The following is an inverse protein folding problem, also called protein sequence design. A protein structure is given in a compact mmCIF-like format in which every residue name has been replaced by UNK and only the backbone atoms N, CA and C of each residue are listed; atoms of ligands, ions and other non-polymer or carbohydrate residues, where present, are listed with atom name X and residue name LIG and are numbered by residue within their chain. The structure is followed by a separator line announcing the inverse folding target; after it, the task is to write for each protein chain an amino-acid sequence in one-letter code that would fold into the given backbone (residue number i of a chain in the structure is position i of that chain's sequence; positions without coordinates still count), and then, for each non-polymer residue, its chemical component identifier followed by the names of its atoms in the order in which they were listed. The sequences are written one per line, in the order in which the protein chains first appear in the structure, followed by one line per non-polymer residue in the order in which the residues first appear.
data_IF_066731440624
#
_entry.id   IF_066731440624
#
_cell.length_a   1.000
_cell.length_b   1.000
_cell.length_c   1.000
_cell.angle_alpha   90.00
_cell.angle_beta   90.00
_cell.angle_gamma   90.00
#
_symmetry.space_group_name_H-M   'P 1'
#
loop_
_entity.id
_entity.type
_entity.pdbx_description
1 polymer ?
#
# COMPACT_ATOMS: atom_id res chain seq x y z
N UNK A 1 34.98 -38.22 -25.80
CA UNK A 1 33.23 -38.26 -25.26
C UNK A 1 33.05 -38.01 -23.95
N UNK A 2 34.20 -37.00 -23.14
CA UNK A 2 34.17 -37.15 -22.02
C UNK A 2 33.77 -35.29 -21.84
N UNK A 3 33.90 -34.34 -23.47
CA UNK A 3 33.60 -33.43 -23.22
C UNK A 3 31.53 -33.27 -23.76
N UNK A 4 31.33 -34.05 -24.35
CA UNK A 4 29.95 -34.25 -25.07
C UNK A 4 29.38 -34.85 -23.58
N UNK A 5 29.56 -35.66 -22.71
CA UNK A 5 28.81 -35.76 -21.17
C UNK A 5 29.18 -34.67 -20.25
N UNK A 6 30.30 -33.92 -20.49
CA UNK A 6 30.48 -32.70 -19.46
C UNK A 6 29.45 -31.47 -19.72
N UNK A 7 29.27 -31.66 -21.45
CA UNK A 7 28.08 -30.34 -21.95
C UNK A 7 26.93 -30.59 -21.23
N UNK A 8 26.62 -32.46 -21.50
CA UNK A 8 24.85 -32.70 -21.45
C UNK A 8 24.83 -32.83 -19.65
N UNK A 9 26.08 -33.08 -18.81
CA UNK A 9 25.74 -32.72 -17.51
C UNK A 9 25.71 -31.44 -16.91
N UNK A 10 26.35 -30.49 -17.48
CA UNK A 10 26.45 -28.81 -17.69
C UNK A 10 25.12 -28.78 -17.67
N UNK A 11 24.25 -29.23 -19.01
CA UNK A 11 23.07 -28.59 -19.39
C UNK A 11 21.86 -29.11 -18.36
N UNK A 12 22.07 -30.78 -18.03
CA UNK A 12 20.83 -31.19 -17.49
C UNK A 12 20.76 -30.37 -15.91
N UNK A 13 21.87 -30.58 -15.08
CA UNK A 13 22.39 -30.08 -13.68
C UNK A 13 22.07 -28.40 -13.37
N UNK A 14 22.85 -27.88 -14.69
CA UNK A 14 22.64 -26.58 -14.84
C UNK A 14 22.07 -25.74 -15.38
N UNK A 15 21.92 -25.47 -16.91
CA UNK A 15 21.22 -24.53 -17.62
C UNK A 15 19.53 -24.70 -17.93
N UNK A 16 19.13 -26.60 -18.24
CA UNK A 16 17.88 -26.54 -18.20
C UNK A 16 16.79 -26.06 -17.42
N UNK A 17 16.95 -26.42 -16.05
CA UNK A 17 16.64 -26.01 -15.00
C UNK A 17 15.72 -24.44 -14.52
N UNK A 18 17.08 -23.69 -15.06
CA UNK A 18 16.98 -22.24 -15.32
C UNK A 18 16.32 -21.44 -16.10
N UNK A 19 16.72 -22.03 -17.65
CA UNK A 19 15.99 -21.58 -18.78
C UNK A 19 14.70 -21.99 -18.80
N UNK A 20 13.47 -23.47 -18.03
CA UNK A 20 12.76 -24.01 -17.38
C UNK A 20 12.17 -22.71 -16.75
N UNK A 21 12.49 -22.05 -15.64
CA UNK A 21 12.19 -21.72 -14.59
C UNK A 21 11.77 -19.87 -15.08
N UNK A 22 13.01 -19.79 -16.10
CA UNK A 22 12.81 -17.98 -16.98
C UNK A 22 11.48 -18.51 -17.57
N UNK A 23 11.46 -19.38 -18.44
CA UNK A 23 10.38 -19.87 -19.59
C UNK A 23 9.13 -19.34 -19.06
N UNK A 24 9.27 -20.60 -17.71
CA UNK A 24 7.41 -20.47 -16.63
C UNK A 24 6.90 -18.95 -16.34
N UNK A 25 8.15 -18.90 -15.83
CA UNK A 25 8.03 -17.49 -14.97
C UNK A 25 7.57 -16.04 -16.19
N UNK A 26 8.48 -15.73 -17.35
CA UNK A 26 8.29 -15.03 -18.36
C UNK A 26 6.42 -15.29 -18.70
N UNK A 27 6.13 -15.96 -18.66
CA UNK A 27 4.47 -16.83 -19.16
C UNK A 27 3.95 -16.32 -17.89
N UNK A 28 3.90 -16.98 -17.12
CA UNK A 28 3.11 -16.70 -16.08
C UNK A 28 2.83 -15.07 -15.35
N UNK A 29 4.19 -14.60 -15.52
CA UNK A 29 4.30 -13.13 -14.66
C UNK A 29 3.94 -11.83 -16.13
N UNK A 30 3.93 -12.49 -17.07
CA UNK A 30 2.95 -11.81 -18.01
C UNK A 30 1.21 -11.94 -18.24
N UNK A 31 1.04 -13.30 -18.32
CA UNK A 31 -0.71 -13.22 -18.08
C UNK A 31 -1.10 -12.21 -16.91
N UNK A 32 -0.20 -12.99 -15.67
CA UNK A 32 -0.91 -12.28 -14.33
C UNK A 32 -0.89 -10.45 -14.90
N UNK A 33 0.66 -9.96 -15.20
CA UNK A 33 0.69 -8.66 -15.68
C UNK A 33 -0.49 -8.04 -16.22
N UNK A 34 -0.93 -8.58 -17.56
CA UNK A 34 -1.94 -8.26 -18.22
C UNK A 34 -3.14 -8.31 -17.80
N UNK A 35 -3.79 -9.49 -16.82
CA UNK A 35 -5.01 -9.18 -16.26
C UNK A 35 -4.82 -8.72 -15.14
N UNK A 36 -3.94 -8.51 -14.23
CA UNK A 36 -4.22 -7.75 -13.45
C UNK A 36 -4.27 -6.26 -13.59
N UNK A 37 -3.17 -5.78 -14.23
CA UNK A 37 -3.30 -4.64 -15.14
C UNK A 37 -4.19 -3.71 -15.67
N UNK A 38 -5.09 -5.07 -16.64
CA UNK A 38 -6.41 -4.53 -16.84
C UNK A 38 -7.63 -4.18 -15.90
N UNK A 39 -7.35 -5.04 -14.48
CA UNK A 39 -8.53 -5.18 -13.28
C UNK A 39 -8.10 -3.56 -12.50
N UNK A 40 -6.71 -3.54 -12.81
CA UNK A 40 -6.29 -2.92 -12.08
C UNK A 40 -6.63 -0.83 -12.24
N UNK A 41 -6.65 -0.71 -13.88
CA UNK A 41 -6.93 -0.33 -14.71
C UNK A 41 -8.62 0.60 -14.75
N UNK A 42 -9.19 -1.06 -14.31
CA UNK A 42 -10.70 -0.53 -14.06
C UNK A 42 -11.01 -0.12 -13.15
N UNK A 43 -10.49 -0.48 -12.01
CA UNK A 43 -10.37 -0.17 -10.59
C UNK A 43 -9.96 1.42 -10.63
N UNK A 44 -8.67 2.06 -10.79
CA UNK A 44 -8.88 3.16 -10.85
C UNK A 44 -9.29 3.93 -11.55
N UNK A 45 -9.48 3.58 -12.95
CA UNK A 45 -11.01 4.79 -13.31
C UNK A 45 -12.49 4.60 -12.47
N UNK A 46 -12.36 3.64 -11.86
CA UNK A 46 -13.86 3.89 -11.00
C UNK A 46 -13.69 4.46 -9.96
N UNK A 47 -12.53 4.08 -9.04
CA UNK A 47 -12.12 5.42 -7.88
C UNK A 47 -11.99 6.30 -8.51
N UNK A 48 -11.38 6.51 -9.34
CA UNK A 48 -11.62 8.38 -10.33
C UNK A 48 -12.65 9.22 -10.53
N UNK A 49 -13.53 8.63 -10.98
CA UNK A 49 -15.11 8.50 -11.34
C UNK A 49 -16.22 8.87 -9.84
N UNK A 50 -15.74 8.13 -8.93
CA UNK A 50 -16.30 8.30 -8.10
C UNK A 50 -15.75 9.70 -6.99
N UNK A 51 -14.99 9.49 -7.38
CA UNK A 51 -14.23 10.91 -7.00
C UNK A 51 -14.70 12.34 -7.42
N UNK A 52 -14.85 12.24 -8.57
CA UNK A 52 -15.19 13.30 -9.21
C UNK A 52 -16.51 13.69 -8.76
N UNK A 53 -17.20 12.67 -8.91
CA UNK A 53 -19.10 12.27 -8.57
C UNK A 53 -19.27 12.83 -7.15
N UNK A 54 -18.29 12.54 -6.44
CA UNK A 54 -18.56 12.98 -5.12
C UNK A 54 -18.08 14.53 -4.96
N UNK A 55 -16.96 14.95 -5.83
CA UNK A 55 -16.91 16.30 -5.89
C UNK A 55 -18.06 17.01 -6.36
N UNK A 56 -18.24 16.72 -7.58
CA UNK A 56 -19.80 17.43 -8.19
C UNK A 56 -20.59 17.58 -7.62
N UNK A 57 -21.35 16.10 -6.66
CA UNK A 57 -22.86 16.13 -5.76
C UNK A 57 -22.11 15.64 -4.65
N UNK A 58 -22.00 17.25 -3.86
CA UNK A 58 -21.73 17.06 -1.88
C UNK A 58 -22.86 16.59 -1.80
N UNK A 59 -24.05 16.48 -2.12
CA UNK A 59 -25.04 15.42 -1.32
C UNK A 59 -25.09 14.16 -1.08
N UNK A 60 -24.09 13.49 -2.00
CA UNK A 60 -23.82 12.07 -1.93
C UNK A 60 -23.30 11.60 -0.42
N UNK A 61 -22.42 12.02 0.37
CA UNK A 61 -21.78 12.37 1.48
C UNK A 61 -23.23 11.91 2.79
N UNK A 62 -24.11 12.27 2.34
CA UNK A 62 -25.64 11.94 3.62
C UNK A 62 -26.14 10.80 3.23
N UNK A 63 -25.79 9.84 2.04
CA UNK A 63 -26.20 8.40 1.79
C UNK A 63 -24.64 7.37 1.99
N UNK A 64 -24.26 8.11 2.81
CA UNK A 64 -22.91 7.32 3.58
C UNK A 64 -23.25 6.06 4.34
N UNK A 65 -24.01 6.46 5.26
CA UNK A 65 -25.32 5.34 5.73
C UNK A 65 -25.75 3.62 5.10
N UNK A 66 -26.38 4.15 3.70
CA UNK A 66 -27.10 3.42 2.91
C UNK A 66 -25.53 2.72 2.04
N UNK A 67 -25.04 3.17 1.84
CA UNK A 67 -23.83 2.73 0.92
C UNK A 67 -23.20 1.51 2.20
N UNK A 68 -23.36 2.23 3.51
CA UNK A 68 -22.56 1.02 4.26
C UNK A 68 -23.13 0.02 4.51
N UNK A 69 -24.44 0.01 4.77
CA UNK A 69 -25.49 -0.97 4.55
C UNK A 69 -25.20 -2.00 3.58
N UNK A 70 -25.14 -1.34 2.62
CA UNK A 70 -25.11 -2.17 1.28
C UNK A 70 -23.58 -2.68 1.46
N UNK A 71 -22.48 -2.18 1.47
CA UNK A 71 -21.12 -2.92 1.75
C UNK A 71 -21.18 -4.11 2.92
N UNK A 72 -21.71 -4.12 3.66
CA UNK A 72 -21.81 -5.03 4.73
C UNK A 72 -23.17 -6.32 4.38
N UNK A 73 -23.47 -5.71 3.75
CA UNK A 73 -24.99 -7.19 3.25
C UNK A 73 -24.47 -7.89 2.30
N UNK A 74 -23.45 -7.11 1.29
CA UNK A 74 -23.14 -8.10 0.55
C UNK A 74 -22.05 -8.76 0.90
N UNK A 75 -21.43 -8.16 1.43
CA UNK A 75 -20.06 -9.05 2.26
C UNK A 75 -20.69 -9.89 3.10
N UNK A 76 -21.52 -10.09 3.89
CA UNK A 76 -22.44 -11.45 4.66
C UNK A 76 -22.86 -12.31 3.47
N UNK A 77 -23.63 -11.93 2.66
CA UNK A 77 -24.10 -12.61 1.88
C UNK A 77 -23.62 -13.67 0.89
N UNK A 78 -21.96 -13.32 0.65
CA UNK A 78 -21.08 -13.62 -0.18
C UNK A 78 -20.28 -14.72 0.95
N UNK A 79 -20.81 -14.58 2.40
CA UNK A 79 -19.89 -15.49 3.27
C UNK A 79 -18.50 -14.89 3.45
N UNK A 80 -17.83 -13.66 3.41
CA UNK A 80 -16.84 -12.86 3.29
C UNK A 80 -17.24 -12.64 5.03
N UNK A 81 -16.08 -13.01 5.56
CA UNK A 81 -15.83 -12.20 6.94
C UNK A 81 -15.15 -10.71 6.69
N UNK A 82 -15.79 -10.37 7.99
CA UNK A 82 -15.76 -8.67 7.38
C UNK A 82 -14.11 -8.14 8.01
N UNK A 83 -13.70 -8.83 9.06
CA UNK A 83 -12.64 -8.41 9.60
C UNK A 83 -11.19 -8.67 9.49
N UNK A 84 -10.82 -9.08 8.09
CA UNK A 84 -9.51 -9.96 7.88
C UNK A 84 -8.71 -9.41 7.11
N UNK A 85 -9.49 -8.19 5.81
CA UNK A 85 -9.14 -7.01 5.37
C UNK A 85 -7.65 -7.58 4.48
N UNK A 86 -6.63 -6.20 4.32
CA UNK A 86 -4.92 -6.89 3.86
C UNK A 86 -4.56 -8.01 4.59
N UNK A 87 -4.75 -7.66 6.15
CA UNK A 87 -3.97 -8.84 6.48
C UNK A 87 -4.87 -10.80 5.93
N UNK A 88 -5.60 -10.66 5.27
CA UNK A 88 -5.92 -12.05 4.86
C UNK A 88 -4.98 -12.69 3.56
N UNK A 89 -4.39 -11.41 2.78
CA UNK A 89 -3.83 -11.86 1.98
C UNK A 89 -2.50 -11.54 1.97
N UNK A 90 -1.61 -11.33 3.23
CA UNK A 90 -0.75 -11.40 3.78
C UNK A 90 0.05 -12.64 3.97
N UNK A 91 -1.44 -12.65 4.86
CA UNK A 91 -1.53 -14.46 5.35
C UNK A 91 -1.44 -15.53 4.42
N UNK A 92 -2.47 -15.08 3.45
CA UNK A 92 -2.13 -16.35 2.20
C UNK A 92 -0.89 -16.10 1.48
N UNK A 93 0.28 -14.97 1.41
CA UNK A 93 0.91 -14.65 0.61
C UNK A 93 2.11 -15.72 1.53
N UNK A 94 2.07 -15.56 2.97
CA UNK A 94 3.36 -16.39 4.10
C UNK A 94 2.71 -18.30 3.89
N UNK A 95 1.30 -18.42 3.73
CA UNK A 95 1.22 -20.13 3.95
C UNK A 95 1.35 -20.34 2.60
N UNK A 96 1.34 -19.65 1.09
CA UNK A 96 1.44 -20.00 0.22
C UNK A 96 -0.16 -20.62 -0.40
N UNK A 97 -1.55 -20.49 0.59
CA UNK A 97 -2.45 -20.02 0.32
C UNK A 97 -3.48 -19.26 -0.71
N UNK A 98 -5.05 -19.38 -1.29
CA UNK A 98 -5.15 -18.05 -2.21
C UNK A 98 -5.95 -17.68 -1.40
N UNK A 99 -6.50 -16.55 -1.22
CA UNK A 99 -7.27 -15.54 -0.96
C UNK A 99 -8.29 -16.20 -1.67
N UNK A 100 -10.04 -16.30 -1.18
CA UNK A 100 -10.59 -16.33 -2.37
C UNK A 100 -10.99 -15.18 -3.62
N UNK A 101 -11.47 -15.95 -4.59
CA UNK A 101 -11.43 -14.91 -5.44
C UNK A 101 -12.56 -14.05 -5.83
N UNK A 102 -13.40 -14.40 -5.29
CA UNK A 102 -14.69 -13.22 -4.96
C UNK A 102 -14.32 -12.13 -3.93
N UNK A 103 -13.27 -12.18 -3.60
CA UNK A 103 -12.70 -11.12 -2.48
C UNK A 103 -12.73 -9.85 -3.92
N UNK A 104 -12.16 -9.86 -5.04
CA UNK A 104 -11.55 -9.19 -5.84
C UNK A 104 -12.66 -8.06 -6.30
N UNK A 105 -14.08 -8.86 -6.82
CA UNK A 105 -14.90 -7.96 -6.90
C UNK A 105 -15.93 -7.49 -6.24
N UNK A 106 -15.67 -7.53 -4.99
CA UNK A 106 -16.16 -7.11 -3.22
C UNK A 106 -15.21 -5.81 -3.03
N UNK A 107 -13.90 -6.24 -3.23
CA UNK A 107 -13.32 -4.98 -2.30
C UNK A 107 -13.26 -3.77 -3.28
N UNK A 108 -13.61 -4.46 -4.77
CA UNK A 108 -13.79 -3.17 -6.03
C UNK A 108 -15.01 -2.26 -5.70
N UNK A 109 -16.04 -3.23 -5.76
CA UNK A 109 -17.16 -2.42 -5.26
C UNK A 109 -17.42 -1.56 -3.68
N UNK A 110 -16.70 -2.30 -3.09
CA UNK A 110 -16.80 -1.80 -1.43
C UNK A 110 -16.00 -0.10 -1.55
N UNK A 111 -14.62 -0.31 -2.19
CA UNK A 111 -13.52 0.74 -2.16
C UNK A 111 -14.09 1.79 -2.64
N UNK A 112 -14.96 1.39 -3.78
CA UNK A 112 -15.82 2.50 -4.63
C UNK A 112 -16.97 3.15 -4.36
N UNK A 113 -17.62 2.37 -3.03
CA UNK A 113 -18.92 3.27 -2.50
C UNK A 113 -18.20 4.03 -1.54
N UNK A 114 -17.40 3.45 -0.78
CA UNK A 114 -16.27 3.94 0.44
C UNK A 114 -15.95 5.72 -0.34
N UNK A 115 -15.54 5.14 -1.70
CA UNK A 115 -14.81 6.77 -1.96
C UNK A 115 -15.94 7.94 -2.33
N UNK A 116 -17.07 6.89 -3.13
CA UNK A 116 -18.33 7.82 -4.17
C UNK A 116 -19.47 8.95 -2.63
N UNK A 117 -19.18 7.79 -1.37
CA UNK A 117 -19.52 8.31 -0.41
C UNK A 117 -19.09 9.43 0.31
N UNK A 118 -17.91 9.11 0.38
CA UNK A 118 -16.62 9.94 0.79
C UNK A 118 -16.25 9.69 2.37
N UNK A 119 -16.66 8.12 2.84
CA UNK A 119 -15.41 7.79 3.55
C UNK A 119 -13.97 8.34 3.52
N UNK A 120 -12.77 8.77 4.18
CA UNK A 120 -11.71 8.70 4.41
C UNK A 120 -11.09 7.35 3.85
N UNK A 121 -10.31 6.73 2.51
CA UNK A 121 -9.95 5.64 2.59
C UNK A 121 -8.98 5.78 0.95
N UNK A 122 -8.42 5.29 1.35
CA UNK A 122 -7.25 4.59 -0.36
C UNK A 122 -7.82 3.83 -0.75
N UNK A 123 -6.79 3.68 -2.09
CA UNK A 123 -7.63 2.39 -2.93
C UNK A 123 -6.15 1.46 -2.60
N UNK A 124 -5.16 1.57 -1.97
CA UNK A 124 -4.07 0.77 -2.06
C UNK A 124 -3.90 -0.77 -1.35
N UNK A 125 -4.82 -0.22 -0.54
CA UNK A 125 -4.72 -1.96 0.40
C UNK A 125 -5.97 -2.84 -0.33
N UNK A 126 -6.70 -2.07 -1.09
CA UNK A 126 -7.56 -2.70 -2.28
C UNK A 126 -6.68 -3.40 -2.94
N UNK A 127 -5.90 -2.48 -3.89
CA UNK A 127 -4.66 -3.02 -4.66
C UNK A 127 -4.18 -4.39 -4.15
N UNK A 128 -3.48 -3.98 -3.10
CA UNK A 128 -3.11 -5.45 -2.60
C UNK A 128 -3.78 -6.87 -2.51
N UNK A 129 -5.05 -6.85 -2.00
CA UNK A 129 -6.10 -7.62 -1.98
C UNK A 129 -6.16 -8.11 -3.04
N UNK A 130 -6.66 -7.14 -3.84
CA UNK A 130 -7.41 -7.72 -5.46
C UNK A 130 -6.04 -8.45 -6.46
N UNK A 131 -4.89 -8.28 -6.20
CA UNK A 131 -4.03 -8.67 -6.96
C UNK A 131 -3.29 -10.06 -6.33
N UNK A 132 -3.34 -10.06 -4.78
CA UNK A 132 -3.10 -11.05 -4.11
C UNK A 132 -3.97 -12.09 -4.42
N UNK A 133 -5.15 -12.03 -4.64
CA UNK A 133 -6.19 -13.00 -4.45
C UNK A 133 -6.64 -13.86 -6.01
N UNK A 134 -6.07 -12.27 -7.37
CA UNK A 134 -5.73 -12.90 -8.70
C UNK A 134 -4.74 -13.52 -9.08
N UNK A 135 -3.61 -13.22 -8.02
CA UNK A 135 -2.45 -14.00 -8.57
C UNK A 135 -2.70 -15.42 -7.27
N UNK A 136 -3.16 -15.96 -6.21
CA UNK A 136 -3.59 -16.78 -5.79
C UNK A 136 -4.36 -17.62 -6.83
N UNK A 137 -5.57 -17.13 -7.50
CA UNK A 137 -6.61 -17.79 -8.04
C UNK A 137 -5.41 -18.33 -9.50
N UNK A 138 -4.60 -17.47 -10.50
CA UNK A 138 -3.79 -17.05 -11.33
C UNK A 138 -2.77 -18.89 -11.24
N UNK A 139 -2.19 -18.69 -10.24
CA UNK A 139 -1.15 -19.70 -9.45
C UNK A 139 -1.79 -21.50 -9.75
N UNK A 140 -3.27 -21.26 -8.72
CA UNK A 140 -3.69 -22.77 -8.62
C UNK A 140 -4.07 -23.05 -10.20
N UNK A 141 -4.71 -22.14 -10.86
CA UNK A 141 -4.81 -22.35 -11.92
C UNK A 141 -3.96 -22.66 -13.32
N UNK A 142 -2.81 -22.42 -13.41
CA UNK A 142 -1.32 -23.01 -13.64
C UNK A 142 -0.74 -23.79 -12.96
N UNK A 143 -1.63 -24.69 -11.98
CA UNK A 143 -1.22 -25.80 -10.93
C UNK A 143 0.43 -25.59 -10.46
N UNK A 144 0.67 -23.87 -9.97
CA UNK A 144 2.31 -24.36 -9.33
C UNK A 144 1.99 -25.17 -8.34
N UNK A 145 3.36 -25.30 -7.64
CA UNK A 145 3.67 -25.82 -6.49
C UNK A 145 3.12 -24.73 -5.54
N UNK A 146 3.37 -25.23 -4.31
CA UNK A 146 3.35 -23.72 -2.88
C UNK A 146 4.59 -22.76 -3.13
N UNK A 147 5.99 -23.06 -3.77
CA UNK A 147 6.77 -21.86 -3.37
C UNK A 147 6.05 -21.07 -4.33
N UNK A 148 6.16 -21.50 -5.76
CA UNK A 148 5.94 -20.61 -6.89
C UNK A 148 4.20 -20.28 -7.15
N UNK A 149 3.47 -20.49 -5.75
CA UNK A 149 1.94 -20.38 -5.40
C UNK A 149 2.13 -18.70 -4.88
N UNK A 150 3.01 -18.83 -3.80
CA UNK A 150 3.62 -17.91 -2.95
C UNK A 150 3.88 -16.94 -4.02
N UNK A 151 5.24 -16.54 -5.00
CA UNK A 151 5.40 -15.83 -5.74
C UNK A 151 4.13 -15.65 -7.02
N UNK A 152 3.14 -16.36 -6.82
CA UNK A 152 2.18 -15.68 -8.21
C UNK A 152 1.28 -14.64 -7.38
N UNK A 153 1.28 -15.04 -5.59
CA UNK A 153 0.60 -14.07 -4.73
C UNK A 153 1.19 -12.56 -5.12
N UNK A 154 2.86 -12.81 -4.97
CA UNK A 154 3.65 -11.70 -4.46
C UNK A 154 3.64 -10.44 -5.89
N UNK A 155 3.61 -11.51 -7.01
CA UNK A 155 3.16 -11.01 -8.87
C UNK A 155 2.38 -10.16 -8.83
N UNK A 156 1.04 -10.74 -8.86
CA UNK A 156 -0.47 -10.44 -8.66
C UNK A 156 -0.55 -9.17 -7.66
N UNK A 157 0.38 -9.55 -6.50
CA UNK A 157 0.14 -7.85 -5.60
C UNK A 157 1.00 -6.69 -6.65
N UNK A 158 2.03 -6.63 -6.81
CA UNK A 158 2.74 -6.48 -7.69
C UNK A 158 2.50 -5.97 -8.72
N UNK A 159 1.79 -6.31 -9.70
CA UNK A 159 1.20 -6.50 -11.02
C UNK A 159 -0.01 -4.83 -10.62
N UNK A 160 -1.04 -5.28 -9.43
CA UNK A 160 -2.34 -4.52 -9.41
C UNK A 160 -1.87 -3.10 -8.38
N UNK A 161 -0.55 -3.28 -7.56
CA UNK A 161 -0.08 -1.81 -7.08
C UNK A 161 0.50 -1.11 -8.28
N UNK A 162 0.82 -1.44 -9.17
CA UNK A 162 1.77 -0.97 -10.16
C UNK A 162 0.84 0.16 -11.41
N UNK A 163 -0.20 -0.77 -11.35
CA UNK A 163 -1.81 -0.61 -12.51
C UNK A 163 -2.11 0.93 -11.56
N UNK A 164 -1.88 0.70 -10.24
CA UNK A 164 -3.12 1.86 -9.72
C UNK A 164 -1.97 3.14 -9.52
N UNK A 165 -0.54 3.01 -9.25
CA UNK A 165 0.16 3.71 -9.26
C UNK A 165 1.17 4.36 -10.21
N UNK A 166 1.55 3.90 -10.79
CA UNK A 166 2.40 3.72 -11.70
C UNK A 166 3.88 3.64 -11.20
N UNK A 167 3.97 2.91 -10.31
CA UNK A 167 5.28 2.58 -9.79
C UNK A 167 5.59 1.12 -9.96
N UNK A 168 5.75 0.82 -10.84
CA UNK A 168 5.95 -0.47 -11.12
C UNK A 168 7.69 -0.82 -10.50
N UNK A 169 8.32 0.02 -10.07
CA UNK A 169 9.80 -0.34 -9.22
C UNK A 169 9.52 -0.42 -7.79
N UNK A 170 8.87 0.37 -7.56
CA UNK A 170 8.39 0.13 -6.26
C UNK A 170 6.84 -0.89 -5.48
N UNK A 171 6.55 -1.23 -6.80
CA UNK A 171 5.73 -2.59 -6.21
C UNK A 171 6.12 -3.74 -6.17
N UNK A 172 7.20 -4.15 -7.57
CA UNK A 172 7.59 -4.95 -7.40
C UNK A 172 8.78 -5.49 -6.19
N UNK A 173 9.16 -4.39 -5.52
CA UNK A 173 10.28 -4.67 -3.70
C UNK A 173 9.35 -4.56 -2.91
N UNK A 174 8.10 -3.52 -2.92
CA UNK A 174 7.11 -3.17 -1.50
C UNK A 174 6.45 -4.73 -1.50
N UNK A 175 5.79 -5.56 -2.53
CA UNK A 175 5.19 -7.15 -2.40
C UNK A 175 6.58 -7.76 -1.72
N UNK A 176 7.39 -7.82 -2.01
CA UNK A 176 9.07 -8.74 -1.67
C UNK A 176 8.95 -8.33 -0.09
N UNK A 177 8.69 -7.31 0.33
CA UNK A 177 9.57 -6.55 1.56
C UNK A 177 8.20 -6.74 2.34
N UNK A 178 7.33 -6.49 2.30
CA UNK A 178 6.05 -6.39 3.28
C UNK A 178 5.58 -7.63 3.78
N UNK A 179 5.83 -8.77 3.40
CA UNK A 179 5.00 -10.08 3.90
C UNK A 179 6.08 -9.82 5.73
N UNK A 180 7.35 -10.00 5.52
CA UNK A 180 8.41 -10.17 6.29
C UNK A 180 9.42 -9.10 6.81
N UNK A 181 8.94 -9.03 7.97
CA UNK A 181 10.07 -7.30 8.47
C UNK A 181 11.63 -8.12 8.28
N UNK A 182 12.59 -7.82 7.88
CA UNK A 182 13.85 -8.10 7.75
C UNK A 182 14.24 -9.02 6.99
N UNK A 183 13.63 -9.45 5.62
CA UNK A 183 13.68 -10.71 4.78
C UNK A 183 12.88 -10.16 3.31
N UNK A 184 13.91 -10.15 1.96
CA UNK A 184 13.39 -10.25 0.89
C UNK A 184 13.15 -11.20 -0.04
N UNK A 185 12.40 -11.79 -0.30
CA UNK A 185 12.40 -13.06 -1.19
C UNK A 185 12.82 -12.62 -2.67
N UNK A 186 14.15 -12.91 -2.67
CA UNK A 186 14.64 -12.48 -3.68
C UNK A 186 14.30 -13.33 -5.28
N UNK A 187 14.17 -14.99 -4.81
CA UNK A 187 12.88 -15.52 -5.59
C UNK A 187 11.97 -15.33 -6.45
N UNK A 188 11.36 -14.04 -5.84
CA UNK A 188 10.50 -13.24 -6.58
C UNK A 188 10.38 -12.13 -7.35
N UNK A 189 11.74 -11.60 -7.44
CA UNK A 189 12.31 -10.84 -8.28
C UNK A 189 11.68 -10.38 -9.72
N UNK A 190 12.31 -11.64 -10.30
CA UNK A 190 12.03 -11.72 -11.55
C UNK A 190 10.24 -11.96 -12.35
N UNK A 191 9.38 -12.55 -11.17
CA UNK A 191 7.90 -12.62 -11.72
C UNK A 191 7.09 -10.95 -11.35
N UNK A 192 7.67 -10.92 -9.66
CA UNK A 192 7.73 -9.39 -9.73
C UNK A 192 7.57 -8.50 -10.49
N UNK A 193 9.06 -8.54 -10.93
CA UNK A 193 9.61 -7.20 -11.61
C UNK A 193 8.92 -7.10 -13.36
N UNK A 194 8.59 -8.44 -14.21
CA UNK A 194 7.97 -8.95 -14.88
C UNK A 194 6.30 -8.13 -14.99
N UNK A 195 5.44 -8.62 -13.44
CA UNK A 195 4.25 -8.65 -13.69
C UNK A 195 3.97 -6.96 -13.51
N UNK A 196 4.57 -6.31 -12.86
CA UNK A 196 4.51 -5.18 -12.16
C UNK A 196 5.20 -3.81 -13.41
N UNK A 197 5.99 -4.23 -14.31
CA UNK A 197 6.15 -3.30 -16.09
C UNK A 197 5.11 -3.97 -16.93
N UNK A 198 4.53 -4.46 -16.73
CA UNK A 198 3.58 -5.75 -17.82
C UNK A 198 2.54 -4.57 -17.27
N UNK A 199 2.19 -4.76 -16.00
CA UNK A 199 0.53 -4.40 -15.51
C UNK A 199 0.99 -2.66 -15.74
N UNK A 200 1.75 -2.13 -14.99
CA UNK A 200 1.89 -0.77 -15.58
C UNK A 200 1.72 -0.16 -16.82
N UNK A 201 2.70 -1.31 -18.24
CA UNK A 201 2.44 -0.74 -19.34
C UNK A 201 0.58 -1.12 -19.96
N UNK A 202 0.51 -2.06 -19.48
CA UNK A 202 -1.14 -2.48 -19.46
C UNK A 202 -2.37 -1.41 -19.51
N UNK A 203 -1.75 -0.50 -17.75
CA UNK A 203 -2.67 0.33 -17.19
C UNK A 203 -2.88 1.65 -18.06
N UNK A 204 -1.73 2.05 -18.47
CA UNK A 204 -0.97 3.52 -19.35
C UNK A 204 -1.72 3.14 -20.28
N UNK A 205 -1.66 1.75 -20.97
CA UNK A 205 -2.69 1.91 -22.60
C UNK A 205 -3.99 1.67 -21.80
N UNK A 206 -4.67 1.63 -21.36
CA UNK A 206 -6.13 1.75 -20.61
C UNK A 206 -6.30 3.06 -20.02
N UNK A 207 -5.38 4.26 -20.50
CA UNK A 207 -5.80 5.20 -20.19
C UNK A 207 -5.27 5.78 -18.47
N UNK A 208 -4.86 4.98 -17.52
CA UNK A 208 -4.52 5.59 -16.39
C UNK A 208 -3.39 6.52 -15.71
N UNK A 209 -3.14 7.37 -15.60
CA UNK A 209 -2.63 8.44 -15.54
C UNK A 209 -1.18 7.68 -14.17
N UNK A 210 -0.20 8.03 -13.93
CA UNK A 210 0.88 7.27 -13.30
C UNK A 210 0.86 8.91 -12.18
N UNK A 211 1.20 8.34 -10.97
CA UNK A 211 0.90 9.31 -10.13
C UNK A 211 2.65 9.97 -9.84
N UNK A 212 2.57 11.82 -10.30
CA UNK A 212 4.25 11.94 -10.64
C UNK A 212 3.97 13.59 -9.85
N UNK A 213 5.10 13.63 -9.18
CA UNK A 213 4.40 14.90 -8.53
C UNK A 213 5.99 15.82 -8.45
N UNK A 214 5.98 17.17 -8.50
CA UNK A 214 6.82 18.25 -9.40
C UNK A 214 7.75 18.70 -7.70
N UNK A 215 8.66 18.28 -7.34
CA UNK A 215 8.98 19.10 -6.07
C UNK A 215 10.19 19.84 -6.66
N UNK A 216 9.34 21.21 -6.47
CA UNK A 216 10.20 22.44 -6.87
C UNK A 216 11.36 22.72 -5.55
N UNK A 217 12.46 22.61 -5.94
CA UNK A 217 13.63 23.24 -5.30
C UNK A 217 13.59 21.55 -5.07
N UNK A 218 14.32 20.26 -5.65
CA UNK A 218 14.26 19.15 -4.91
C UNK A 218 16.11 20.04 -4.71
N UNK A 219 16.74 19.75 -4.00
CA UNK A 219 18.26 19.49 -3.60
C UNK A 219 18.91 18.16 -2.66
N UNK A 220 20.11 18.46 -3.70
CA UNK A 220 21.09 17.07 -2.95
C UNK A 220 21.24 17.12 -1.44
N UNK A 221 22.09 15.63 -1.04
CA UNK A 221 22.57 15.47 0.33
C UNK A 221 23.41 17.15 0.69
N UNK A 222 22.99 17.46 1.81
CA UNK A 222 23.68 18.57 2.24
C UNK A 222 24.37 18.37 3.65
N UNK A 223 24.96 18.44 4.38
CA UNK A 223 24.98 18.82 5.89
C UNK A 223 23.73 19.52 6.36
N UNK A 224 23.66 20.18 6.25
CA UNK A 224 22.45 21.52 6.45
C UNK A 224 21.12 20.60 5.93
N UNK A 225 20.56 19.89 5.02
CA UNK A 225 19.69 19.12 4.98
C UNK A 225 19.71 17.83 5.49
N UNK A 226 20.79 17.25 5.60
CA UNK A 226 20.77 16.15 6.28
C UNK A 226 20.34 16.01 7.75
N UNK A 227 20.89 16.94 8.86
CA UNK A 227 20.44 16.98 10.22
C UNK A 227 18.92 17.31 10.30
N UNK A 228 18.68 18.07 9.30
CA UNK A 228 17.15 18.83 9.17
C UNK A 228 16.13 17.75 8.87
N UNK A 229 16.30 16.96 8.19
CA UNK A 229 15.49 15.53 7.38
C UNK A 229 15.67 14.92 8.27
N UNK A 230 16.55 14.41 9.12
CA UNK A 230 16.86 13.81 10.09
C UNK A 230 15.76 13.90 11.40
N UNK A 231 15.81 15.15 11.55
CA UNK A 231 14.65 15.48 12.58
C UNK A 231 13.02 15.17 12.48
N UNK A 232 13.34 15.73 11.35
CA UNK A 232 11.91 15.57 10.87
C UNK A 232 11.29 13.94 10.55
N UNK A 233 12.16 13.41 10.59
CA UNK A 233 12.13 11.62 10.10
C UNK A 233 11.93 10.91 11.47
N UNK A 234 12.63 11.84 12.66
CA UNK A 234 12.25 11.37 13.82
C UNK A 234 10.29 11.46 14.10
N UNK A 235 10.27 12.70 13.95
CA UNK A 235 8.36 12.94 13.68
C UNK A 235 7.76 12.24 13.12
N UNK A 236 7.98 11.69 11.87
CA UNK A 236 7.65 11.10 10.79
C UNK A 236 6.97 9.81 11.51
N UNK A 237 8.56 9.00 11.93
CA UNK A 237 8.32 7.82 13.13
C UNK A 237 7.38 7.55 14.28
N UNK A 238 7.42 8.73 14.96
CA UNK A 238 6.18 9.02 16.43
C UNK A 238 4.35 9.10 15.35
N UNK A 239 4.90 9.70 14.22
CA UNK A 239 3.50 10.23 13.42
C UNK A 239 3.15 8.67 12.87
N UNK A 240 3.98 8.10 12.26
CA UNK A 240 3.57 6.43 12.29
C UNK A 240 2.89 5.32 13.17
N UNK A 241 3.49 5.46 14.50
CA UNK A 241 3.43 5.23 15.20
C UNK A 241 2.01 5.34 15.93
N UNK A 242 1.76 6.48 15.72
CA UNK A 242 0.34 7.30 16.52
C UNK A 242 -0.82 6.74 15.15
N UNK A 243 -0.65 6.90 13.74
CA UNK A 243 -1.30 6.41 12.82
C UNK A 243 -1.71 4.89 12.95
N UNK A 244 -1.00 4.29 13.01
CA UNK A 244 -1.17 2.35 13.02
C UNK A 244 -1.56 1.94 14.89
N UNK A 245 -1.68 3.11 15.96
CA UNK A 245 -1.90 2.92 16.90
C UNK A 245 -3.05 3.44 17.13
N UNK A 246 -3.71 4.42 16.16
CA UNK A 246 -5.30 4.92 16.30
C UNK A 246 -5.98 3.90 15.18
N UNK A 247 -5.90 3.64 14.06
CA UNK A 247 -5.97 2.31 13.07
C UNK A 247 -6.83 1.06 13.82
N UNK A 248 -5.50 0.54 14.93
CA UNK A 248 -5.93 -0.22 15.65
C UNK A 248 -7.13 -0.04 16.54
N UNK A 249 -6.96 0.64 17.22
CA UNK A 249 -7.70 1.49 18.51
C UNK A 249 -8.71 1.76 17.72
N UNK A 250 -9.07 2.27 17.10
CA UNK A 250 -10.37 2.36 16.46
C UNK A 250 -10.95 1.29 16.35
N UNK A 251 -10.33 0.34 15.56
CA UNK A 251 -11.07 -0.85 15.35
C UNK A 251 -11.26 -1.47 16.37
N UNK A 252 -10.40 -1.93 17.25
CA UNK A 252 -11.03 -2.59 18.22
C UNK A 252 -12.22 -2.08 19.35
N UNK A 253 -12.37 -0.74 19.42
CA UNK A 253 -13.10 0.07 20.03
C UNK A 253 -14.74 0.30 19.62
N UNK A 254 -14.73 -0.07 17.97
CA UNK A 254 -16.05 -0.37 17.18
C UNK A 254 -16.09 -2.09 17.75
N UNK A 255 -15.38 -2.89 17.39
CA UNK A 255 -15.51 -4.21 17.76
C UNK A 255 -16.05 -4.51 19.18
N UNK A 256 -15.43 -4.20 20.23
CA UNK A 256 -15.51 -3.91 21.16
C UNK A 256 -16.99 -3.05 22.18
N UNK A 257 -17.33 -2.30 21.66
CA UNK A 257 -18.42 -1.68 22.20
C UNK A 257 -19.36 -1.64 21.14
N UNK A 258 -19.57 -2.10 20.13
CA UNK A 258 -20.88 -2.36 18.49
C UNK A 258 -20.35 -3.82 17.96
N UNK A 259 -20.62 -4.95 18.69
CA UNK A 259 -20.78 -6.15 18.58
C UNK A 259 -21.33 -6.28 16.89
N UNK A 260 -22.67 -5.74 16.62
CA UNK A 260 -23.30 -5.51 15.76
C UNK A 260 -22.54 -4.84 14.55
N UNK A 261 -22.34 -5.71 13.45
CA UNK A 261 -21.93 -4.71 12.08
C UNK A 261 -22.30 -3.52 11.22
N UNK A 262 -23.21 -3.50 10.96
CA UNK A 262 -24.43 -2.64 10.62
C UNK A 262 -24.54 -1.70 11.23
N UNK A 263 -24.72 -1.90 13.38
CA UNK A 263 -24.79 -0.54 14.01
C UNK A 263 -23.60 -0.04 14.16
N UNK A 264 -22.49 -0.54 13.51
CA UNK A 264 -21.19 0.21 13.54
C UNK A 264 -21.06 1.13 12.71
N UNK A 265 -21.54 0.29 11.39
CA UNK A 265 -21.46 1.55 10.16
C UNK A 265 -22.30 2.78 10.35
N UNK A 266 -23.27 2.36 11.25
CA UNK A 266 -24.56 3.28 10.89
C UNK A 266 -24.30 4.75 12.01
N UNK A 267 -23.30 3.93 12.99
CA UNK A 267 -22.59 5.21 13.71
C UNK A 267 -21.48 5.72 13.02
N UNK A 268 -20.57 4.97 12.61
CA UNK A 268 -19.34 5.68 11.74
C UNK A 268 -19.80 6.69 10.85
N UNK A 269 -20.75 6.62 10.01
CA UNK A 269 -21.40 7.17 9.13
C UNK A 269 -21.97 8.35 9.56
N UNK A 270 -22.72 8.32 10.78
CA UNK A 270 -23.28 9.52 11.26
C UNK A 270 -22.08 10.19 12.04
N UNK A 271 -20.62 9.30 12.39
CA UNK A 271 -19.68 10.33 13.13
C UNK A 271 -18.69 11.22 11.66
N UNK A 272 -18.74 10.08 10.46
CA UNK A 272 -17.83 10.59 9.45
C UNK A 272 -18.43 12.27 9.05
N UNK A 273 -19.91 11.99 8.74
CA UNK A 273 -20.82 13.50 8.37
C UNK A 273 -20.17 13.97 9.62
N UNK A 274 -20.71 13.75 11.13
CA UNK A 274 -20.59 15.08 11.63
C UNK A 274 -19.78 16.00 11.68
N UNK A 275 -18.55 15.04 11.23
CA UNK A 275 -16.97 15.69 11.70
C UNK A 275 -16.84 16.63 10.52
N UNK A 276 -17.20 15.81 8.82
CA UNK A 276 -17.23 16.62 7.80
C UNK A 276 -17.53 18.13 8.39
N UNK A 277 -18.94 18.35 8.68
CA UNK A 277 -19.62 19.29 9.09
C UNK A 277 -18.97 20.43 9.79
N UNK A 278 -18.74 19.50 10.83
CA UNK A 278 -17.54 20.41 11.89
C UNK A 278 -16.79 20.90 11.56
N UNK A 279 -15.95 20.32 10.62
CA UNK A 279 -14.58 20.82 9.87
C UNK A 279 -14.77 22.38 8.67
N UNK A 280 -15.95 22.00 8.43
CA UNK A 280 -16.81 22.70 7.12
C UNK A 280 -15.96 22.85 5.99
N UNK A 281 -14.83 21.59 5.86
CA UNK A 281 -14.40 21.69 4.40
C UNK A 281 -14.65 19.78 4.14
N UNK A 282 -14.32 19.57 2.48
CA UNK A 282 -14.13 18.31 2.60
C UNK A 282 -13.00 17.72 1.93
N UNK A 283 -12.06 18.48 1.93
CA UNK A 283 -10.84 17.98 1.35
C UNK A 283 -9.98 16.44 2.18
N UNK A 284 -10.90 16.28 3.21
CA UNK A 284 -10.31 14.68 4.06
C UNK A 284 -11.17 13.64 3.64
N UNK A 285 -12.49 14.08 2.80
CA UNK A 285 -13.22 12.82 2.74
C UNK A 285 -12.33 12.05 1.27
N UNK A 286 -12.57 11.04 1.27
CA UNK A 286 -11.58 9.91 -0.16
C UNK A 286 -10.47 9.99 0.06
N UNK A 287 -9.84 9.85 -0.68
CA UNK A 287 -8.17 9.79 -0.89
C UNK A 287 -7.18 10.79 -0.42
N UNK A 288 -7.68 12.22 -0.57
CA UNK A 288 -6.86 13.31 -0.90
C UNK A 288 -5.29 13.41 -1.38
N UNK A 289 -5.44 12.76 -2.75
CA UNK A 289 -4.08 13.01 -3.28
C UNK A 289 -4.26 14.52 -3.99
N UNK A 290 -4.93 15.13 -3.70
CA UNK A 290 -5.18 16.59 -4.93
C UNK A 290 -4.41 17.61 -3.41
N UNK A 291 -4.64 17.39 -1.97
CA UNK A 291 -3.93 17.84 -0.98
C UNK A 291 -2.10 17.65 -0.83
N UNK A 292 -2.15 16.26 -1.25
CA UNK A 292 -1.07 15.73 -1.45
C UNK A 292 -0.24 16.38 -2.10
N UNK A 293 -0.95 16.50 -3.41
CA UNK A 293 -0.43 17.29 -4.71
C UNK A 293 0.25 18.70 -4.12
N UNK A 294 -1.04 19.38 -3.93
CA UNK A 294 -0.71 20.90 -3.11
C UNK A 294 0.19 20.93 -2.28
N UNK A 295 0.32 20.19 -1.21
CA UNK A 295 1.57 20.49 -0.17
C UNK A 295 2.83 20.16 -0.79
N UNK A 296 3.15 19.21 -2.49
CA UNK A 296 4.09 19.00 -2.66
C UNK A 296 4.91 19.36 -3.10
N UNK A 297 3.62 20.30 -4.11
CA UNK A 297 4.17 21.00 -5.34
C UNK A 297 4.29 22.40 -4.98
N UNK A 298 3.00 23.13 -4.07
CA UNK A 298 2.66 25.04 -4.05
C UNK A 298 3.21 24.97 -3.05
N UNK A 299 3.24 23.70 -1.81
CA UNK A 299 4.39 24.17 -0.30
C UNK A 299 3.43 24.33 0.45
N UNK A 300 1.76 24.39 0.58
CA UNK A 300 0.97 25.17 1.10
C UNK A 300 -0.02 23.81 1.79
N UNK A 301 -0.81 24.68 2.59
CA UNK A 301 -1.53 23.40 3.52
C UNK A 301 -3.26 24.16 3.39
N UNK A 302 -3.94 23.16 3.31
CA UNK A 302 -5.83 23.56 3.26
C UNK A 302 -5.79 24.01 4.99
N UNK A 303 -5.10 23.33 5.74
CA UNK A 303 -4.96 23.31 7.24
C UNK A 303 -3.92 22.97 7.85
N UNK A 304 -3.56 23.93 8.92
CA UNK A 304 -2.17 23.69 10.22
C UNK A 304 -2.62 22.18 10.43
N UNK A 305 -3.15 21.66 10.69
CA UNK A 305 -4.53 20.18 11.49
C UNK A 305 -4.83 19.28 10.60
N UNK A 306 -4.13 19.36 9.42
CA UNK A 306 -4.71 18.74 8.30
C UNK A 306 -4.16 17.33 8.38
N UNK A 307 -2.91 16.93 8.84
CA UNK A 307 -2.50 15.54 9.02
C UNK A 307 -3.77 14.77 9.85
N UNK A 308 -3.87 15.63 11.12
CA UNK A 308 -4.50 14.88 12.56
C UNK A 308 -5.77 15.15 12.19
N UNK A 309 -6.48 15.75 11.22
CA UNK A 309 -8.04 15.55 10.81
C UNK A 309 -8.05 14.56 9.92
N UNK A 310 -7.31 14.46 9.00
CA UNK A 310 -6.87 12.69 7.82
C UNK A 310 -7.20 11.68 8.82
N UNK A 311 -6.01 11.68 10.19
CA UNK A 311 -5.85 10.31 10.64
C UNK A 311 -7.04 10.36 11.36
N UNK A 312 -7.78 11.05 12.27
CA UNK A 312 -8.59 10.82 12.90
C UNK A 312 -10.18 10.23 11.93
N UNK A 313 -10.22 11.14 10.58
CA UNK A 313 -11.62 10.66 9.98
C UNK A 313 -11.30 9.27 9.53
N UNK A 314 -9.89 8.82 8.65
CA UNK A 314 -9.20 7.52 8.53
C UNK A 314 -9.46 6.48 9.42
N UNK A 315 -9.57 7.01 10.36
CA UNK A 315 -9.44 5.69 11.73
C UNK A 315 -10.96 5.40 11.95
N UNK A 316 -12.01 6.41 11.87
CA UNK A 316 -13.21 6.41 12.37
C UNK A 316 -14.09 5.62 11.16
N UNK A 317 -13.61 5.76 9.97
CA UNK A 317 -14.10 5.42 8.45
C UNK A 317 -13.51 4.08 8.77
N UNK A 318 -12.29 3.48 8.04
CA UNK A 318 -11.94 2.30 8.32
C UNK A 318 -12.44 1.34 9.77
N UNK A 319 -12.06 2.33 11.04
CA UNK A 319 -12.58 1.07 11.81
C UNK A 319 -14.02 1.07 12.15
N UNK A 320 -15.42 1.70 11.54
CA UNK A 320 -16.29 1.17 11.81
C UNK A 320 -16.66 -0.09 10.38
N UNK A 321 -15.58 -0.17 9.35
CA UNK A 321 -15.88 -1.16 8.83
C UNK A 321 -16.08 -0.50 7.25
N UNK A 322 -15.86 0.54 6.70
CA UNK A 322 -15.92 0.98 5.54
C UNK A 322 -14.36 0.37 4.79
N UNK A 323 -14.30 0.23 3.66
CA UNK A 323 -13.29 -1.12 3.19
C UNK A 323 -12.67 -0.05 2.16
N UNK A 324 -11.57 -0.39 1.50
CA UNK A 324 -10.16 0.49 1.25
C UNK A 324 -9.00 0.28 1.69
N UNK A 325 -7.57 1.32 1.56
CA UNK A 325 -6.71 0.85 1.77
C UNK A 325 -6.30 1.99 2.91
N UNK A 326 -5.36 2.18 3.66
CA UNK A 326 -4.42 2.77 4.64
C UNK A 326 -3.22 3.96 4.12
N UNK A 327 -2.76 3.13 2.87
CA UNK A 327 -1.43 3.89 2.41
C UNK A 327 -1.57 5.35 1.73
N UNK A 328 -2.56 5.50 1.05
CA UNK A 328 -2.79 7.16 0.87
C UNK A 328 -2.92 7.93 1.60
N UNK A 329 -4.17 7.71 2.92
CA UNK A 329 -4.27 8.49 4.21
C UNK A 329 -3.01 8.87 4.85
N UNK A 330 -2.02 7.39 4.83
CA UNK A 330 -0.70 7.69 5.57
C UNK A 330 -0.08 8.66 4.65
N UNK A 331 -0.26 8.94 3.10
CA UNK A 331 1.12 9.71 2.29
C UNK A 331 0.56 10.92 2.87
N UNK A 332 -0.86 11.39 2.84
CA UNK A 332 -1.92 12.54 3.16
C UNK A 332 -0.83 13.25 4.45
N UNK A 333 -1.41 12.20 5.56
CA UNK A 333 -0.85 12.90 7.08
C UNK A 333 0.70 12.79 6.77
N UNK A 334 1.73 12.02 6.48
CA UNK A 334 3.17 12.90 6.45
C UNK A 334 3.20 13.92 5.29
N UNK A 335 2.72 14.06 4.29
CA UNK A 335 2.55 15.32 3.15
C UNK A 335 3.02 16.39 3.81
N UNK A 336 1.17 16.11 5.12
CA UNK A 336 0.50 17.71 5.20
C UNK A 336 1.65 17.64 6.48
N UNK A 337 1.59 16.63 7.55
CA UNK A 337 2.38 17.44 8.40
C UNK A 337 4.57 17.59 7.97
N UNK A 338 4.68 16.89 6.72
CA UNK A 338 6.07 17.20 6.50
C UNK A 338 6.01 18.85 5.91
N UNK A 339 4.73 19.26 5.53
CA UNK A 339 4.64 20.65 4.95
C UNK A 339 4.19 21.75 6.07
N UNK A 340 4.17 21.14 6.88
CA UNK A 340 3.67 21.95 8.70
C UNK A 340 5.33 22.53 9.04
N UNK A 341 6.17 21.33 9.24
CA UNK A 341 7.13 21.21 10.02
C UNK A 341 8.50 21.28 9.79
N UNK A 342 8.48 21.01 7.77
CA UNK A 342 9.59 21.51 7.48
C UNK A 342 10.08 22.80 7.12
N UNK A 343 9.45 23.72 6.99
CA UNK A 343 9.48 24.95 7.36
C UNK A 343 10.29 25.61 8.54
N UNK A 344 9.62 25.00 10.07
CA UNK A 344 10.00 25.74 10.79
C UNK A 344 11.49 24.86 11.10
N UNK A 345 11.82 23.75 10.61
CA UNK A 345 13.27 23.14 10.64
C UNK A 345 14.04 23.95 9.25
N UNK A 346 13.93 24.86 8.54
CA UNK A 346 14.75 25.54 7.10
C UNK A 346 14.17 25.13 6.21
N UNK A 347 13.83 23.77 6.10
CA UNK A 347 13.51 23.19 4.87
C UNK A 347 13.09 23.53 3.34
N UNK A 348 12.65 23.43 3.15
CA UNK A 348 11.61 23.78 1.29
C UNK A 348 10.85 23.11 1.99
N UNK A 349 9.21 23.80 2.24
CA UNK A 349 8.34 22.81 1.95
C UNK A 349 7.57 21.91 1.56
N UNK A 350 7.47 21.66 0.33
CA UNK A 350 7.43 20.82 -0.74
C UNK A 350 8.24 19.67 -0.49
N UNK A 351 9.88 19.82 -0.67
CA UNK A 351 10.87 18.83 -0.12
C UNK A 351 11.04 18.07 1.11
N UNK A 352 9.86 18.94 2.28
CA UNK A 352 9.90 18.34 3.07
C UNK A 352 8.31 17.59 3.30
N UNK A 353 7.21 17.56 2.56
CA UNK A 353 6.44 16.97 2.41
C UNK A 353 6.42 15.59 2.12
N UNK A 354 7.93 15.94 0.91
CA UNK A 354 8.11 14.29 0.04
C UNK A 354 8.84 13.38 0.95
N UNK A 355 9.77 14.29 1.68
CA UNK A 355 10.44 12.96 2.73
C UNK A 355 9.40 12.75 3.61
N UNK A 356 8.90 13.36 4.31
CA UNK A 356 7.63 13.04 5.07
C UNK A 356 6.74 12.30 4.68
N UNK A 357 6.24 11.88 3.68
CA UNK A 357 5.63 11.07 2.68
C UNK A 357 6.22 9.86 2.77
N UNK A 358 7.95 9.55 2.45
CA UNK A 358 8.20 8.58 2.31
C UNK A 358 8.44 8.01 3.69
N UNK A 359 8.99 8.86 4.22
CA UNK A 359 9.58 8.45 5.14
C UNK A 359 8.25 7.79 6.48
N UNK A 360 6.81 8.35 6.50
CA UNK A 360 5.62 7.62 6.87
C UNK A 360 5.43 6.74 6.02
N UNK A 361 5.52 6.40 5.23
CA UNK A 361 4.83 5.74 4.76
C UNK A 361 6.26 4.02 5.45
N UNK A 362 7.33 4.40 5.12
CA UNK A 362 8.21 3.45 5.61
C UNK A 362 7.91 2.98 6.89
N UNK A 363 7.55 4.29 7.88
CA UNK A 363 7.56 4.15 9.20
C UNK A 363 5.96 2.79 9.81
N UNK A 364 5.10 3.32 8.79
CA UNK A 364 3.83 2.31 9.29
C UNK A 364 3.84 0.89 8.04
N UNK A 365 5.02 0.76 7.27
CA UNK A 365 4.60 -0.35 6.58
C UNK A 365 5.83 -1.36 6.71
N UNK A 366 7.06 -0.87 7.01
CA UNK A 366 8.48 -1.51 7.71
C UNK A 366 9.17 -2.10 6.53
N UNK A 367 8.62 -1.27 5.09
CA UNK A 367 9.67 -1.68 4.07
C UNK A 367 10.42 -0.44 3.64
N UNK A 368 11.33 -0.48 4.14
CA UNK A 368 12.63 0.91 3.86
C UNK A 368 12.79 1.14 2.48
N UNK A 369 13.09 -0.28 1.77
CA UNK A 369 14.09 -0.17 0.43
C UNK A 369 12.76 -0.09 -0.76
N UNK A 370 11.57 -0.27 -0.42
CA UNK A 370 10.45 -0.07 -1.43
C UNK A 370 9.71 1.24 -1.20
N UNK A 371 10.07 2.33 0.27
CA UNK A 371 9.47 3.34 0.30
C UNK A 371 10.53 4.23 -0.40
N UNK A 372 12.50 4.18 -0.31
CA UNK A 372 13.11 4.92 -1.17
C UNK A 372 12.69 5.31 -2.65
N UNK A 373 12.55 3.58 -2.75
CA UNK A 373 12.50 3.57 -4.56
C UNK A 373 10.67 4.24 -4.78
N UNK A 374 9.66 4.42 -4.10
CA UNK A 374 8.16 5.03 -4.31
C UNK A 374 8.77 6.69 -3.85
N UNK A 375 10.00 7.58 -3.57
CA UNK A 375 10.12 8.22 -3.70
C UNK A 375 10.95 8.68 -4.53
N UNK A 376 11.85 7.54 -4.97
CA UNK A 376 12.30 8.27 -6.77
C UNK A 376 11.46 8.21 -7.86
N UNK A 377 10.26 7.65 -7.66
CA UNK A 377 9.00 7.03 -8.86
C UNK A 377 8.12 8.13 -8.56
N UNK A 378 7.68 8.68 -7.17
CA UNK A 378 6.86 9.79 -6.99
C UNK A 378 7.63 11.27 -7.51
N UNK A 379 8.68 11.40 -7.13
CA UNK A 379 9.60 12.65 -6.88
C UNK A 379 10.77 12.78 -7.87
N UNK A 380 11.16 12.16 -8.37
CA UNK A 380 12.61 12.12 -8.62
C UNK A 380 13.82 11.72 -7.98
N UNK A 381 14.97 11.20 -8.87
CA UNK A 381 16.18 10.83 -7.96
C UNK A 381 16.86 11.75 -7.37
N UNK A 382 17.12 13.08 -7.49
CA UNK A 382 17.93 14.18 -7.05
C UNK A 382 17.67 14.18 -5.66
N UNK A 383 16.93 13.46 -4.48
CA UNK A 383 16.64 13.63 -3.09
C UNK A 383 17.16 12.41 -2.90
N UNK A 384 17.34 11.39 -3.49
CA UNK A 384 17.63 10.38 -2.89
C UNK A 384 18.47 9.73 -1.86
N UNK A 385 19.06 10.52 -1.69
CA UNK A 385 19.96 9.99 -0.53
C UNK A 385 19.01 10.07 0.75
N UNK A 386 18.59 11.84 0.86
CA UNK A 386 17.74 11.88 1.52
C UNK A 386 16.90 10.99 1.94
N UNK A 387 15.51 10.34 0.75
CA UNK A 387 14.89 9.24 1.13
C UNK A 387 15.66 8.20 2.03
N UNK A 388 16.70 7.80 1.61
CA UNK A 388 17.23 6.32 1.63
C UNK A 388 17.75 6.99 3.81
N UNK A 389 17.90 8.27 3.84
CA UNK A 389 18.20 8.71 5.59
C UNK A 389 16.95 8.81 6.17
N UNK A 390 15.87 9.38 5.45
CA UNK A 390 14.92 9.42 6.12
C UNK A 390 14.24 7.99 6.51
N UNK A 391 14.37 7.31 5.17
CA UNK A 391 14.02 5.45 5.78
C UNK A 391 14.13 5.17 6.48
N UNK A 392 15.48 5.01 6.79
CA UNK A 392 16.33 4.43 7.86
C UNK A 392 16.09 4.75 9.39
N UNK A 393 16.26 5.83 9.53
CA UNK A 393 15.95 7.04 10.37
C UNK A 393 14.49 6.56 11.34
N UNK A 394 13.01 6.94 9.80
CA UNK A 394 11.90 6.20 10.46
C UNK A 394 11.98 4.90 10.85
N UNK A 395 12.07 4.19 9.80
CA UNK A 395 12.56 2.51 10.09
C UNK A 395 12.64 2.09 11.43
N UNK A 396 13.85 2.30 12.21
CA UNK A 396 14.73 1.70 13.13
C UNK A 396 13.81 2.79 13.74
N UNK A 397 13.10 4.01 14.27
CA UNK A 397 13.01 4.55 15.36
C UNK A 397 10.61 4.21 15.12
N UNK A 398 10.10 3.72 14.29
CA UNK A 398 8.63 3.28 14.31
C UNK A 398 8.43 1.81 14.84
N UNK A 399 9.73 1.38 15.67
CA UNK A 399 9.47 -0.29 16.20
C UNK A 399 8.85 -1.23 15.60
N UNK A 400 8.08 -1.96 16.16
CA UNK A 400 7.50 -3.20 15.75
C UNK A 400 6.26 -2.82 15.14
N UNK A 401 5.66 -1.47 15.06
CA UNK A 401 4.22 -1.37 14.43
C UNK A 401 4.15 -0.77 13.39
N UNK A 402 3.04 -1.62 12.70
CA UNK A 402 2.73 -1.70 11.85
C UNK A 402 1.34 -1.66 11.31
N UNK A 403 1.11 -0.97 10.30
CA UNK A 403 -0.65 -0.97 9.26
C UNK A 403 -1.00 -2.86 9.79
N UNK A 404 -0.12 -3.52 9.60
CA UNK A 404 -0.23 -4.72 8.59
C UNK A 404 -0.01 -5.81 10.10
N UNK A 405 -1.06 -6.35 10.61
CA UNK A 405 -1.12 -6.93 11.63
C UNK A 405 -0.62 -8.07 11.94
N UNK A 406 -0.70 -8.85 10.18
CA UNK A 406 -0.39 -10.67 10.35
C UNK A 406 1.53 -10.20 9.45
N UNK A 407 1.81 -8.89 9.52
CA UNK A 407 3.05 -9.09 9.27
C UNK A 407 4.11 -9.91 10.24
N UNK A 408 5.07 -10.68 9.87
CA UNK A 408 6.01 -11.42 10.29
C UNK A 408 7.44 -10.21 10.63
N UNK A 409 7.55 -10.51 11.89
CA UNK A 409 8.59 -9.65 12.22
C UNK A 409 9.95 -11.02 12.81
N UNK A 410 11.30 -10.97 12.13
CA UNK A 410 12.13 -12.27 12.44
C UNK A 410 13.04 -11.97 13.43
N UNK A 411 12.96 -10.59 14.21
CA UNK A 411 13.52 -10.22 15.36
C UNK A 411 13.72 -8.96 15.73
N UNK A 412 13.55 -8.30 16.48
CA UNK A 412 14.00 -6.71 16.89
C UNK A 412 14.57 -5.95 15.82
N UNK A 413 14.20 -5.25 15.83
CA UNK A 413 14.82 -4.10 14.72
C UNK A 413 16.44 -3.20 15.11
N UNK A 414 16.61 -3.73 16.69
CA UNK A 414 17.68 -3.06 17.48
C UNK A 414 18.77 -4.35 17.45
N UNK A 415 18.62 -5.36 16.99
CA UNK A 415 19.35 -6.65 17.56
C UNK A 415 19.18 -7.43 15.85
N UNK A 416 20.21 -8.38 15.87
CA UNK A 416 20.10 -9.36 14.90
C UNK A 416 20.01 -10.35 15.71
N UNK A 417 18.83 -10.99 16.00
CA UNK A 417 18.63 -12.10 16.91
C UNK A 417 19.49 -13.07 15.77
N UNK A 418 19.78 -14.10 16.70
CA UNK A 418 20.30 -15.07 15.78
C UNK A 418 19.46 -15.43 15.85
N UNK A 419 18.90 -16.58 14.68
CA UNK A 419 17.59 -17.35 14.32
C UNK A 419 17.24 -18.10 15.23
N UNK A 420 16.78 -17.90 16.26
CA UNK A 420 15.94 -19.01 17.38
C UNK A 420 14.77 -19.94 16.69
N UNK A 421 14.88 -19.79 15.76
CA UNK A 421 13.69 -21.07 14.76
C UNK A 421 14.79 -20.47 13.35
N UNK A 422 14.68 -21.75 12.42
CA UNK A 422 15.30 -22.18 11.37
C UNK A 422 15.10 -21.22 10.36
N UNK A 423 15.69 -20.53 9.45
CA UNK A 423 15.09 -19.99 8.16
C UNK A 423 14.18 -20.92 7.30
N UNK A 424 14.81 -22.14 7.80
CA UNK A 424 14.18 -23.66 7.08
C UNK A 424 12.41 -23.44 6.81
N UNK A 425 11.98 -23.26 7.64
CA UNK A 425 10.66 -22.83 7.95
C UNK A 425 9.95 -22.01 7.07
N UNK A 426 10.90 -21.30 6.60
CA UNK A 426 10.70 -20.08 5.71
C UNK A 426 10.37 -20.30 4.17
N UNK A 427 11.54 -21.00 3.62
CA UNK A 427 12.05 -21.54 2.57
C UNK A 427 11.46 -23.20 2.00
N UNK A 428 10.67 -23.88 2.82
CA UNK A 428 10.27 -25.22 2.26
C UNK A 428 8.86 -24.92 1.39
#
# INVERSE_FOLDING_TARGET
MQFKQLLRQKWELGLKPYTRTFLMWLVCASIAGVACGAVGAVFFHLVSWATGMRQAHPWLLYLLPVGGLVIVFVYQTCRMGTERGTNAVLESAQQGKRAPLRLTPLIIMATFITHLLGGSAGREGAALQIGGSMGGWLGEKMRLNRNSQRVMVLAGMSAVFAALFGTPLTAAVFSMEVICVGVIYHAALLPCALASLISYGTAVMLGTKPERFVVHGAQALSLDNAWRATLLAVGCAVLGILFCVAMHTASHLYQTKLKNQYLRILVGSALIILFTLAVGTRAYNGAGMDVVEHAITEGELVHPAAFILKLLLTAITLGCGFRGGEIVPTFFVGSTFGCLVGPLLGLDPGLAAALALVATFCAVTNCPIASILLGVELFGAEPLLLYLLVCAVSYLLSGHYSLYSSQMTLGPKLTNPPPEKPVESFCH
#
